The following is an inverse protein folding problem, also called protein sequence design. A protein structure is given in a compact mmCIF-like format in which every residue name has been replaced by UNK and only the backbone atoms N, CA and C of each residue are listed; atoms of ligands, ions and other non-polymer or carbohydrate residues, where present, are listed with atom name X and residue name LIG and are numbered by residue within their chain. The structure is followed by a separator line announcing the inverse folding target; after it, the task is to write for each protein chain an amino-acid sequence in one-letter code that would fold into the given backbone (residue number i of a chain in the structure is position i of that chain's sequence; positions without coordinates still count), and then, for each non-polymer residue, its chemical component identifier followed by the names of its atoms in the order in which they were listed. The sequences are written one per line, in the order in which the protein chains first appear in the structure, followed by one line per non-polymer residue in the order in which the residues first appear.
data_IF_889706288691
#
_entry.id   IF_889706288691
#
_cell.length_a   1.000
_cell.length_b   1.000
_cell.length_c   1.000
_cell.angle_alpha   90.00
_cell.angle_beta   90.00
_cell.angle_gamma   90.00
#
_symmetry.space_group_name_H-M   'P 1'
#
loop_
_entity.id
_entity.type
_entity.pdbx_description
1 polymer ?
#
# COMPACT_ATOMS: atom_id res chain seq x y z
N UNK A 1 -14.73 18.77 -12.65
CA UNK A 1 -13.19 18.54 -12.97
C UNK A 1 -12.03 17.88 -12.38
N UNK A 2 -12.17 16.87 -13.51
CA UNK A 2 -11.05 15.46 -12.71
C UNK A 2 -9.92 16.11 -13.07
N UNK A 3 -9.02 16.52 -11.50
CA UNK A 3 -7.82 16.69 -11.50
C UNK A 3 -6.81 15.60 -11.85
N UNK A 4 -6.41 15.42 -12.93
CA UNK A 4 -5.29 14.60 -13.38
C UNK A 4 -4.32 14.66 -12.16
N UNK A 5 -3.81 14.01 -11.43
CA UNK A 5 -2.66 13.52 -10.59
C UNK A 5 -1.76 13.10 -11.02
N UNK A 6 -0.42 13.54 -11.61
CA UNK A 6 0.63 12.54 -11.80
C UNK A 6 1.34 12.35 -10.75
N UNK A 7 1.97 11.03 -10.49
CA UNK A 7 2.95 10.41 -9.58
C UNK A 7 3.93 9.91 -10.47
N UNK A 8 5.67 10.35 -9.98
CA UNK A 8 6.56 9.71 -11.03
C UNK A 8 7.45 8.69 -9.57
N UNK A 9 7.51 7.82 -9.63
CA UNK A 9 8.50 6.83 -9.54
C UNK A 9 10.13 6.31 -9.69
N UNK A 10 10.16 6.31 -8.52
CA UNK A 10 12.24 6.28 -8.89
C UNK A 10 12.23 4.67 -9.53
N UNK A 11 13.16 4.39 -10.48
CA UNK A 11 13.31 3.38 -11.20
C UNK A 11 13.20 1.68 -10.15
N UNK A 12 13.92 2.24 -9.11
CA UNK A 12 13.77 0.77 -8.26
C UNK A 12 12.00 0.70 -7.64
N UNK A 13 11.52 1.65 -7.00
CA UNK A 13 10.38 1.53 -6.95
C UNK A 13 9.38 0.99 -7.38
N UNK A 14 9.37 1.98 -9.09
CA UNK A 14 8.55 1.06 -9.59
C UNK A 14 8.99 -0.31 -10.15
N UNK A 15 10.15 -0.74 -10.57
CA UNK A 15 9.91 -1.96 -10.59
C UNK A 15 9.78 -2.89 -9.62
N UNK A 16 9.86 -2.50 -8.23
CA UNK A 16 9.32 -3.35 -7.17
C UNK A 16 7.80 -3.77 -6.87
N UNK A 17 7.12 -2.51 -7.35
CA UNK A 17 5.56 -2.23 -7.66
C UNK A 17 5.08 -3.05 -8.44
N UNK A 18 6.09 -3.11 -9.71
CA UNK A 18 5.45 -4.07 -10.77
C UNK A 18 5.90 -5.31 -10.59
N UNK A 19 6.66 -6.03 -9.79
CA UNK A 19 6.92 -6.82 -9.49
C UNK A 19 5.88 -7.52 -8.19
N UNK A 20 5.78 -6.67 -7.25
CA UNK A 20 4.37 -6.56 -6.67
C UNK A 20 3.07 -7.37 -7.03
N UNK A 21 2.97 -6.43 -8.37
CA UNK A 21 1.43 -7.01 -8.73
C UNK A 21 1.58 -8.25 -9.68
N UNK A 22 2.78 -8.34 -10.87
CA UNK A 22 2.58 -9.42 -11.59
C UNK A 22 2.86 -11.11 -10.49
N UNK A 23 3.08 -11.17 -9.13
CA UNK A 23 3.47 -11.86 -8.15
C UNK A 23 2.17 -12.12 -7.40
N UNK A 24 0.81 -11.19 -7.35
CA UNK A 24 -0.26 -11.38 -6.82
C UNK A 24 -0.72 -12.58 -7.14
N UNK A 25 -1.15 -13.43 -5.92
CA UNK A 25 -1.74 -14.62 -5.91
C UNK A 25 -3.18 -14.48 -6.19
N UNK A 26 -4.05 -14.92 -7.00
CA UNK A 26 -5.42 -14.98 -7.30
C UNK A 26 -5.85 -15.02 -5.61
N UNK A 27 -6.82 -14.34 -5.18
CA UNK A 27 -7.89 -14.54 -4.62
C UNK A 27 -8.56 -15.85 -3.81
N UNK A 28 -8.37 -16.52 -2.73
CA UNK A 28 -9.16 -17.71 -2.89
C UNK A 28 -10.75 -18.07 -2.66
N UNK A 29 -11.12 -17.03 -2.40
CA UNK A 29 -12.20 -17.04 -2.45
C UNK A 29 -12.82 -16.58 -4.10
N UNK A 30 -12.48 -15.75 -4.46
CA UNK A 30 -12.70 -14.79 -5.99
C UNK A 30 -12.36 -15.67 -6.70
N UNK A 31 -11.26 -17.05 -6.46
CA UNK A 31 -10.40 -17.18 -7.77
C UNK A 31 -9.97 -15.98 -8.61
N UNK A 32 -9.58 -14.94 -8.42
CA UNK A 32 -8.37 -14.08 -8.93
C UNK A 32 -8.15 -13.06 -8.46
N UNK A 33 -7.51 -11.99 -9.24
CA UNK A 33 -6.55 -10.74 -8.36
C UNK A 33 -7.67 -9.95 -7.98
N UNK A 34 -8.02 -9.16 -7.03
CA UNK A 34 -9.05 -8.28 -6.58
C UNK A 34 -8.59 -6.53 -6.86
N UNK A 35 -9.23 -6.48 -6.67
CA UNK A 35 -8.94 -4.87 -6.69
C UNK A 35 -8.30 -4.16 -5.17
N UNK A 36 -8.57 -4.92 -4.51
CA UNK A 36 -8.27 -4.85 -2.98
C UNK A 36 -6.66 -4.87 -2.97
N UNK A 37 -6.14 -6.37 -3.44
CA UNK A 37 -4.80 -6.78 -3.64
C UNK A 37 -3.88 -5.75 -4.31
N UNK A 38 -4.59 -5.21 -5.74
CA UNK A 38 -4.03 -4.06 -6.29
C UNK A 38 -3.85 -3.06 -5.60
N UNK A 39 -4.50 -2.52 -4.80
CA UNK A 39 -4.68 -1.42 -3.93
C UNK A 39 -3.90 -1.95 -2.76
N UNK A 40 -3.70 -2.93 -2.36
CA UNK A 40 -2.28 -3.37 -1.47
C UNK A 40 -1.06 -3.02 -1.92
N UNK A 41 -0.83 -3.85 -2.85
CA UNK A 41 0.03 -3.71 -4.03
C UNK A 41 0.88 -2.29 -3.85
N UNK A 42 0.20 -1.21 -4.64
CA UNK A 42 -0.18 -0.38 -4.48
C UNK A 42 0.51 1.15 -3.40
N UNK A 43 0.07 0.76 -2.28
CA UNK A 43 -0.01 1.15 -0.95
C UNK A 43 1.29 0.69 -0.36
N UNK A 44 1.50 -0.35 -0.19
CA UNK A 44 2.98 -0.72 0.26
C UNK A 44 3.74 -1.04 -0.41
N UNK A 45 4.10 -0.59 -1.53
CA UNK A 45 5.18 -0.56 -2.68
C UNK A 45 5.07 0.78 -3.19
N UNK A 46 4.18 0.91 -3.16
CA UNK A 46 4.55 2.70 -4.20
C UNK A 46 4.05 3.42 -3.08
N UNK A 47 3.66 3.20 -2.25
CA UNK A 47 3.41 4.38 -1.45
C UNK A 47 1.91 5.16 -2.11
N UNK A 48 1.40 4.27 -2.72
CA UNK A 48 0.22 5.16 -3.78
C UNK A 48 -1.05 4.59 -3.03
N UNK A 49 -1.85 5.51 -2.09
CA UNK A 49 -3.10 5.46 -1.65
C UNK A 49 -3.98 6.16 -1.99
N UNK A 50 -5.69 5.44 -2.63
CA UNK A 50 -6.60 6.58 -2.71
C UNK A 50 -6.86 7.14 -1.67
N UNK A 51 -7.28 8.45 -2.01
CA UNK A 51 -7.81 9.47 -1.18
C UNK A 51 -8.97 9.51 0.07
N UNK A 52 -9.61 8.32 -0.46
CA UNK A 52 -10.89 7.96 0.22
C UNK A 52 -10.37 6.71 1.57
N UNK A 53 -8.43 6.54 1.70
CA UNK A 53 -8.39 5.26 2.44
C UNK A 53 -7.42 6.02 3.30
N UNK A 54 -7.01 7.35 3.40
CA UNK A 54 -6.32 8.18 4.04
C UNK A 54 -6.70 8.29 5.23
N UNK A 55 -8.09 8.35 5.96
CA UNK A 55 -8.51 8.77 7.15
C UNK A 55 -8.33 7.05 7.75
N UNK A 56 -8.05 6.25 7.20
CA UNK A 56 -7.79 5.00 8.56
C UNK A 56 -6.37 5.04 8.64
N UNK A 57 -4.76 5.19 7.81
CA UNK A 57 -3.94 5.22 7.96
C UNK A 57 -3.35 5.96 8.87
N UNK A 58 -3.98 7.09 8.98
CA UNK A 58 -3.13 7.91 10.06
C UNK A 58 -3.62 7.39 11.62
N UNK A 59 -4.67 6.40 12.08
CA UNK A 59 -4.87 5.72 12.95
C UNK A 59 -3.39 5.25 13.65
N UNK A 60 -3.68 4.21 12.47
CA UNK A 60 -2.42 3.00 12.70
C UNK A 60 -0.58 3.54 12.79
N UNK A 61 -0.85 4.53 12.02
CA UNK A 61 1.12 4.96 12.08
C UNK A 61 1.11 5.87 14.01
N UNK A 62 -0.27 6.39 14.19
CA UNK A 62 -0.12 6.86 15.31
C UNK A 62 0.39 5.75 16.38
N UNK A 63 -0.47 5.14 16.26
CA UNK A 63 -0.63 3.85 17.31
C UNK A 63 0.52 3.49 16.90
N UNK A 64 1.16 2.81 15.89
CA UNK A 64 2.70 2.35 16.28
C UNK A 64 3.79 3.25 15.90
N UNK A 65 3.16 4.47 16.49
CA UNK A 65 4.66 5.65 16.95
C UNK A 65 4.76 5.87 18.63
N UNK A 66 3.26 5.61 19.02
CA UNK A 66 2.94 5.66 20.39
C UNK A 66 3.31 4.23 21.47
N UNK A 67 4.41 3.09 20.63
CA UNK A 67 4.76 2.28 21.58
C UNK A 67 5.73 2.51 22.20
N UNK A 68 6.80 2.65 23.00
CA UNK A 68 8.17 2.18 23.45
C UNK A 68 8.54 1.09 23.37
N UNK A 69 9.52 0.94 22.75
CA UNK A 69 10.33 -0.30 22.91
C UNK A 69 10.54 -0.37 24.44
N UNK A 70 9.70 -1.10 25.33
CA UNK A 70 10.83 -1.38 26.81
C UNK A 70 11.78 -2.49 26.21
N UNK A 71 13.19 -2.01 26.56
CA UNK A 71 14.15 -2.95 26.50
C UNK A 71 13.76 -3.96 27.75
N UNK A 72 13.87 -5.03 27.50
CA UNK A 72 13.65 -6.10 28.81
C UNK A 72 14.92 -6.17 29.00
N UNK A 73 15.66 -5.87 30.18
CA UNK A 73 16.93 -6.06 31.31
C UNK A 73 16.57 -7.59 32.35
#
# INVERSE_FOLDING_TARGET
MQTDSEIYLSDDRHSRLVQAILNAKPCPFAGHVTADQITMALGEVGSIWPEHSRGDMVIDALEHAERPRTKAA
#
